data_IF_939616652039
#
_entry.id   IF_939616652039
#
_cell.length_a   1.000
_cell.length_b   1.000
_cell.length_c   1.000
_cell.angle_alpha   90.00
_cell.angle_beta   90.00
_cell.angle_gamma   90.00
#
_symmetry.space_group_name_H-M   'P 1'
#
loop_
_entity.id
_entity.type
_entity.pdbx_description
1 polymer ?
#
# COMPACT_ATOMS: atom_id res chain seq x y z
N UNK A 1 48.23 16.98 -33.32
CA UNK A 1 48.51 15.94 -32.73
C UNK A 1 47.73 16.15 -31.25
N UNK A 2 47.13 15.22 -30.68
CA UNK A 2 45.99 15.66 -29.84
C UNK A 2 45.34 16.70 -29.64
N UNK A 3 44.14 16.74 -29.95
CA UNK A 3 42.35 15.76 -29.23
C UNK A 3 42.88 15.45 -27.80
N UNK A 4 41.29 15.94 -27.24
CA UNK A 4 41.05 16.14 -25.83
C UNK A 4 39.87 17.08 -25.42
N UNK A 5 38.83 16.98 -25.67
CA UNK A 5 37.68 16.11 -25.06
C UNK A 5 36.79 17.36 -25.10
N UNK A 6 35.47 17.70 -25.99
CA UNK A 6 34.23 18.05 -25.22
C UNK A 6 33.73 16.89 -23.90
N UNK A 7 33.19 17.67 -22.93
CA UNK A 7 32.49 17.28 -21.93
C UNK A 7 31.01 17.54 -22.73
N UNK A 8 30.03 16.72 -23.41
CA UNK A 8 28.37 16.74 -23.34
C UNK A 8 27.66 16.07 -22.36
N UNK A 9 27.20 17.12 -21.40
CA UNK A 9 26.67 16.33 -20.10
C UNK A 9 25.92 17.71 -19.31
N UNK A 10 25.07 18.40 -20.34
CA UNK A 10 23.47 19.23 -19.92
C UNK A 10 22.21 19.02 -20.85
N UNK A 11 21.95 18.04 -21.02
CA UNK A 11 20.55 18.24 -21.81
C UNK A 11 19.77 17.65 -20.98
N UNK A 12 19.46 17.88 -19.58
CA UNK A 12 18.43 17.20 -18.86
C UNK A 12 17.55 17.99 -18.07
N UNK A 13 17.12 19.08 -18.79
CA UNK A 13 16.46 20.69 -17.92
C UNK A 13 15.35 21.11 -18.80
N UNK A 14 15.24 20.40 -20.12
CA UNK A 14 13.95 21.49 -20.88
C UNK A 14 13.00 20.15 -20.05
N UNK A 15 12.68 18.67 -20.33
CA UNK A 15 11.73 18.18 -19.75
C UNK A 15 11.46 18.29 -18.28
N UNK A 16 12.18 18.09 -17.69
CA UNK A 16 12.25 18.51 -15.97
C UNK A 16 11.57 19.65 -15.53
N UNK A 17 12.05 20.48 -16.52
CA UNK A 17 11.39 22.14 -16.05
C UNK A 17 10.08 21.85 -16.48
N UNK A 18 9.51 21.88 -18.06
CA UNK A 18 7.99 21.32 -18.15
C UNK A 18 6.89 20.56 -17.40
N UNK A 19 7.97 19.55 -16.86
CA UNK A 19 6.70 18.73 -15.95
C UNK A 19 6.91 18.99 -14.40
N UNK A 20 8.08 19.96 -13.91
CA UNK A 20 7.51 20.56 -12.80
C UNK A 20 6.77 21.60 -13.04
N UNK A 21 7.10 22.40 -13.79
CA UNK A 21 6.24 23.84 -14.21
C UNK A 21 4.80 23.44 -14.32
N UNK A 22 4.56 22.23 -14.67
CA UNK A 22 3.41 21.62 -15.03
C UNK A 22 2.16 21.02 -13.94
N UNK A 23 3.70 20.83 -12.43
CA UNK A 23 2.91 20.49 -11.30
C UNK A 23 3.29 21.40 -10.64
N UNK A 24 3.77 22.45 -10.30
CA UNK A 24 4.03 23.51 -9.52
C UNK A 24 4.52 25.05 -10.22
N UNK A 25 3.73 25.94 -10.21
CA UNK A 25 3.38 27.68 -10.40
C UNK A 25 4.01 28.17 -8.76
N UNK A 26 5.74 28.01 -8.84
CA UNK A 26 5.60 28.84 -7.49
C UNK A 26 5.67 30.43 -7.36
N UNK A 27 4.64 31.04 -8.54
CA UNK A 27 4.50 32.71 -8.42
C UNK A 27 3.13 32.44 -7.55
N UNK A 28 2.43 31.43 -8.00
CA UNK A 28 0.46 31.67 -7.92
C UNK A 28 0.44 30.81 -6.52
N UNK A 29 1.65 29.38 -6.30
CA UNK A 29 1.39 28.05 -5.46
C UNK A 29 0.28 27.35 -6.05
N UNK A 30 0.17 27.37 -7.02
CA UNK A 30 -0.85 26.09 -7.95
C UNK A 30 -0.40 24.93 -7.72
N UNK A 31 -0.70 24.31 -7.74
CA UNK A 31 -0.33 23.05 -8.19
C UNK A 31 -1.45 22.17 -8.73
N UNK A 32 -0.59 21.66 -10.13
CA UNK A 32 -1.76 20.58 -10.88
C UNK A 32 -3.38 21.50 -11.26
N UNK A 33 -3.28 23.05 -11.21
CA UNK A 33 -4.36 24.01 -11.68
C UNK A 33 -4.89 24.31 -10.73
N UNK A 34 -5.04 23.47 -9.82
CA UNK A 34 -5.97 24.62 -8.14
C UNK A 34 -4.92 25.27 -7.34
N UNK A 35 -5.64 26.33 -6.88
CA UNK A 35 -4.51 26.71 -5.94
C UNK A 35 -4.67 26.03 -4.54
N UNK A 36 -3.56 25.97 -3.66
CA UNK A 36 -2.62 25.23 -2.62
C UNK A 36 -4.19 25.11 -1.74
N UNK A 37 -5.30 26.40 -1.69
CA UNK A 37 -5.99 26.58 -0.43
C UNK A 37 -7.45 25.23 -0.46
N UNK A 38 -7.64 25.07 -1.90
CA UNK A 38 -8.35 23.91 -2.64
C UNK A 38 -8.24 22.79 -2.07
N UNK A 39 -6.80 22.49 -2.81
CA UNK A 39 -6.22 20.84 -1.89
C UNK A 39 -5.83 20.47 -0.82
N UNK A 40 -5.75 21.66 -0.19
CA UNK A 40 -5.57 21.46 1.63
C UNK A 40 -7.00 21.26 2.27
N UNK A 41 -8.20 22.04 1.50
CA UNK A 41 -9.60 22.10 1.93
C UNK A 41 -9.67 20.29 1.64
N UNK A 42 -9.68 20.07 0.40
CA UNK A 42 -10.19 18.16 0.13
C UNK A 42 -9.01 17.52 0.44
N UNK A 43 -8.20 17.30 0.46
CA UNK A 43 -7.50 16.80 2.13
C UNK A 43 -7.89 16.64 3.18
N UNK A 44 -8.10 17.62 4.07
CA UNK A 44 -8.80 17.63 5.10
C UNK A 44 -9.95 17.05 5.31
N UNK A 45 -10.92 17.49 4.34
CA UNK A 45 -12.40 16.82 4.43
C UNK A 45 -12.12 15.42 4.33
N UNK A 46 -11.22 14.52 2.91
CA UNK A 46 -10.70 13.47 2.53
C UNK A 46 -10.00 12.88 4.00
N UNK A 47 -9.50 13.24 5.04
CA UNK A 47 -9.13 12.68 5.81
C UNK A 47 -9.89 12.37 7.28
N UNK A 48 -10.61 13.44 7.09
CA UNK A 48 -12.17 13.24 8.69
C UNK A 48 -12.98 12.40 7.96
N UNK A 49 -13.07 12.58 6.73
CA UNK A 49 -14.06 11.30 6.11
C UNK A 49 -13.60 9.92 6.50
N UNK A 50 -12.46 9.79 5.89
CA UNK A 50 -11.58 8.19 6.30
C UNK A 50 -11.52 8.33 7.02
N UNK A 51 -11.22 9.14 8.17
CA UNK A 51 -11.10 8.80 9.49
C UNK A 51 -12.51 7.96 10.01
N UNK A 52 -13.48 8.80 9.66
CA UNK A 52 -14.76 8.60 10.51
C UNK A 52 -15.16 6.75 9.84
N UNK A 53 -15.10 6.64 8.31
CA UNK A 53 -15.36 5.43 7.93
C UNK A 53 -14.28 3.95 8.13
N UNK A 54 -13.22 4.89 8.60
CA UNK A 54 -12.28 3.89 9.39
C UNK A 54 -12.01 3.31 10.71
N UNK A 55 -13.04 4.85 11.41
CA UNK A 55 -12.93 4.14 13.01
C UNK A 55 -15.18 3.50 12.96
N UNK A 56 -15.76 3.62 12.03
CA UNK A 56 -16.86 2.90 12.12
C UNK A 56 -17.07 1.29 11.44
N UNK A 57 -15.59 1.37 10.93
CA UNK A 57 -15.77 -0.33 10.11
C UNK A 57 -15.03 -1.07 11.22
N UNK A 58 -13.69 -0.31 12.08
CA UNK A 58 -13.11 -0.74 13.15
C UNK A 58 -14.00 -1.37 14.10
N UNK A 59 -15.13 0.10 14.23
CA UNK A 59 -15.98 -0.28 15.58
C UNK A 59 -16.67 -1.60 15.21
N UNK A 60 -17.35 -1.62 14.00
CA UNK A 60 -18.09 -2.87 13.60
C UNK A 60 -17.39 -4.18 13.63
N UNK A 61 -16.14 -3.82 13.44
CA UNK A 61 -14.98 -4.93 13.27
C UNK A 61 -15.19 -5.51 14.47
N UNK A 62 -14.29 -4.57 15.36
CA UNK A 62 -14.24 -4.71 17.37
C UNK A 62 -15.92 -5.14 17.84
N UNK A 63 -16.92 -5.27 17.17
CA UNK A 63 -18.05 -5.54 18.26
C UNK A 63 -17.89 -7.16 17.85
N UNK A 64 -17.91 -7.21 16.16
CA UNK A 64 -17.92 -8.62 15.81
C UNK A 64 -17.00 -9.78 16.52
N UNK A 65 -15.97 -9.00 16.89
CA UNK A 65 -15.05 -9.79 17.51
C UNK A 65 -15.55 -9.98 19.57
N UNK A 66 -15.77 -9.08 19.83
CA UNK A 66 -17.15 -9.55 20.98
C UNK A 66 -17.64 -10.56 21.36
N UNK A 67 -18.19 -10.79 20.10
CA UNK A 67 -19.33 -12.15 19.89
C UNK A 67 -18.45 -13.81 19.62
N UNK A 68 -17.55 -13.34 19.39
CA UNK A 68 -16.45 -14.82 19.34
C UNK A 68 -15.79 -15.30 20.87
N UNK A 69 -16.07 -16.43 20.95
CA UNK A 69 -15.34 -16.89 22.41
C UNK A 69 -13.64 -17.19 21.77
N UNK A 70 -12.47 -16.52 22.58
CA UNK A 70 -11.47 -17.51 22.17
C UNK A 70 -11.10 -18.91 22.40
N UNK A 71 -11.71 -19.66 23.26
CA UNK A 71 -11.34 -20.77 23.25
C UNK A 71 -12.16 -21.57 22.33
N UNK A 72 -13.02 -21.73 22.15
CA UNK A 72 -13.94 -22.57 20.98
C UNK A 72 -14.51 -21.52 19.86
N UNK A 73 -14.11 -22.30 18.55
CA UNK A 73 -14.71 -21.73 17.59
C UNK A 73 -16.21 -21.82 16.88
N UNK A 74 -16.58 -20.76 16.47
CA UNK A 74 -18.35 -20.24 16.01
C UNK A 74 -18.78 -21.17 15.46
N UNK A 75 -18.57 -21.71 14.31
CA UNK A 75 -18.65 -22.42 13.50
C UNK A 75 -17.64 -23.75 12.71
N UNK A 76 -17.57 -24.94 13.36
CA UNK A 76 -17.22 -26.00 13.20
C UNK A 76 -17.63 -27.40 12.45
N UNK A 77 -19.01 -26.83 11.60
CA UNK A 77 -19.64 -27.66 10.99
C UNK A 77 -18.75 -27.64 9.53
N UNK A 78 -18.00 -26.85 8.92
CA UNK A 78 -17.19 -27.36 7.79
C UNK A 78 -16.01 -28.20 7.96
N UNK A 79 -15.64 -28.64 9.19
CA UNK A 79 -14.82 -29.79 9.53
C UNK A 79 -15.21 -31.06 10.28
N UNK A 80 -16.49 -31.46 9.79
CA UNK A 80 -16.93 -32.90 10.55
C UNK A 80 -16.19 -33.84 11.22
N UNK A 81 -15.33 -34.29 10.42
CA UNK A 81 -14.05 -35.20 10.15
C UNK A 81 -12.81 -34.87 10.22
N UNK A 82 -12.17 -34.85 11.45
CA UNK A 82 -10.58 -35.04 11.50
C UNK A 82 -9.93 -35.82 10.40
N UNK A 83 -9.46 -34.70 9.74
CA UNK A 83 -8.77 -35.97 8.64
C UNK A 83 -7.36 -36.01 9.18
N UNK A 84 -7.13 -37.58 8.96
CA UNK A 84 -6.04 -38.32 8.78
C UNK A 84 -4.73 -37.86 8.53
N UNK A 85 -4.27 -37.13 9.22
CA UNK A 85 -2.90 -36.62 8.42
C UNK A 85 -1.95 -37.49 8.57
N UNK A 86 -1.77 -37.90 7.15
CA UNK A 86 -0.67 -39.16 6.84
C UNK A 86 0.28 -38.53 6.03
N UNK A 87 1.18 -38.44 7.64
CA UNK A 87 2.49 -38.57 7.31
C UNK A 87 3.23 -39.46 7.04
N UNK A 88 3.13 -38.76 5.67
CA UNK A 88 4.27 -39.79 4.80
C UNK A 88 5.61 -39.84 4.77
N UNK A 89 5.93 -41.05 5.19
CA UNK A 89 7.43 -41.32 6.46
C UNK A 89 8.16 -41.82 4.89
N UNK A 90 8.64 -41.42 3.49
CA UNK A 90 9.39 -41.23 2.39
C UNK A 90 10.40 -40.84 2.43
N UNK A 91 11.01 -40.04 3.82
CA UNK A 91 12.14 -39.81 3.71
C UNK A 91 13.35 -40.79 4.84
N UNK A 92 12.78 -42.11 4.89
CA UNK A 92 13.68 -42.77 5.55
C UNK A 92 14.17 -44.18 4.59
N UNK A 93 14.04 -43.96 3.31
CA UNK A 93 14.13 -45.05 2.22
C UNK A 93 15.22 -44.34 1.09
N UNK A 94 15.61 -42.85 1.51
CA UNK A 94 16.75 -42.78 1.20
C UNK A 94 18.35 -42.99 1.79
N UNK A 95 17.86 -43.59 3.14
CA UNK A 95 19.47 -43.60 3.66
C UNK A 95 20.08 -45.01 3.87
N UNK A 96 19.58 -45.85 2.80
CA UNK A 96 20.03 -47.25 2.60
C UNK A 96 20.01 -47.74 1.36
N UNK A 97 21.42 -47.06 0.25
CA UNK A 97 22.16 -47.22 -0.28
C UNK A 97 23.41 -46.77 0.05
#
# INVERSE_FOLDING_TARGET
>A
MSKKEEKPGEQKNESESNWKHAIYNPNTGEFVGRTASSWGLILLFYLVFYGFLAGMFTLTMWAMLQTLDDNVPKYSDRVPSPGDKIYSKNLSAYNIT
#
